data_IF_881663023962
#
_entry.id   IF_881663023962
#
_cell.length_a   1.000
_cell.length_b   1.000
_cell.length_c   1.000
_cell.angle_alpha   90.00
_cell.angle_beta   90.00
_cell.angle_gamma   90.00
#
_symmetry.space_group_name_H-M   'P 1'
#
loop_
_entity.id
_entity.type
_entity.pdbx_description
1 polymer ?
#
# COMPACT_ATOMS: atom_id res chain seq x y z
N UNK A 1 33.98 -43.50 -21.81
CA UNK A 1 33.16 -43.08 -21.89
C UNK A 1 33.19 -41.97 -20.15
N UNK A 2 33.15 -40.46 -20.98
CA UNK A 2 33.85 -39.50 -20.02
C UNK A 2 32.74 -38.65 -19.03
N UNK A 3 32.40 -39.53 -17.85
CA UNK A 3 31.16 -38.63 -17.32
C UNK A 3 31.38 -36.77 -17.18
N UNK A 4 31.26 -35.68 -17.72
CA UNK A 4 31.24 -34.59 -17.63
C UNK A 4 30.61 -34.12 -16.60
N UNK A 5 30.73 -33.84 -15.38
CA UNK A 5 30.33 -33.63 -13.59
C UNK A 5 30.14 -31.70 -13.93
N UNK A 6 28.70 -31.27 -14.46
CA UNK A 6 28.88 -29.97 -14.25
C UNK A 6 29.31 -29.27 -13.34
N UNK A 7 29.67 -28.54 -13.17
CA UNK A 7 30.17 -27.45 -11.84
C UNK A 7 29.06 -26.94 -11.26
N UNK A 8 29.16 -26.86 -9.78
CA UNK A 8 28.08 -26.66 -8.73
C UNK A 8 27.92 -25.06 -9.09
N UNK A 9 26.26 -24.67 -9.14
CA UNK A 9 25.67 -23.47 -9.49
C UNK A 9 26.04 -23.09 -8.45
N UNK A 10 27.12 -21.76 -7.78
CA UNK A 10 27.36 -21.27 -6.66
C UNK A 10 26.25 -20.57 -6.82
N UNK A 11 25.27 -20.10 -5.43
CA UNK A 11 23.85 -19.39 -5.39
C UNK A 11 24.29 -18.25 -5.51
N UNK A 12 23.81 -17.62 -6.48
CA UNK A 12 23.60 -16.30 -6.80
C UNK A 12 23.60 -14.77 -5.92
N UNK A 13 23.10 -15.64 -4.57
CA UNK A 13 22.69 -14.39 -3.54
C UNK A 13 24.32 -14.12 -2.86
N UNK A 14 25.21 -14.72 -3.24
CA UNK A 14 26.43 -14.62 -2.66
C UNK A 14 27.51 -13.75 -3.60
N UNK A 15 26.86 -13.56 -4.83
CA UNK A 15 27.77 -12.75 -6.02
C UNK A 15 27.50 -11.24 -5.41
N UNK A 16 26.17 -10.98 -5.45
CA UNK A 16 25.82 -9.78 -5.52
C UNK A 16 26.04 -8.60 -4.18
N UNK A 17 25.88 -9.29 -3.04
CA UNK A 17 26.14 -8.81 -1.68
C UNK A 17 27.48 -8.33 -1.84
N UNK A 18 28.79 -9.08 -2.43
CA UNK A 18 29.76 -8.58 -2.49
C UNK A 18 30.40 -7.48 -3.16
N UNK A 19 29.33 -7.21 -4.20
CA UNK A 19 29.37 -6.15 -5.01
C UNK A 19 28.98 -4.92 -5.29
N UNK A 20 27.40 -5.00 -4.04
CA UNK A 20 26.92 -3.84 -3.37
C UNK A 20 27.17 -3.47 -1.80
N UNK A 21 28.21 -2.59 -1.76
CA UNK A 21 28.63 -1.90 -0.51
C UNK A 21 27.33 -0.55 -0.49
N UNK A 22 26.66 -0.75 0.97
CA UNK A 22 25.86 0.72 0.94
C UNK A 22 26.60 1.24 2.22
N UNK A 23 26.54 2.37 2.47
CA UNK A 23 26.95 3.16 3.66
C UNK A 23 25.26 2.68 4.74
N UNK A 24 26.18 2.75 5.70
CA UNK A 24 24.75 2.92 7.16
C UNK A 24 23.99 3.47 6.67
N UNK A 25 22.82 3.93 7.20
CA UNK A 25 22.10 4.54 6.85
C UNK A 25 22.64 5.83 8.46
N UNK A 26 22.55 7.17 8.47
CA UNK A 26 22.99 8.08 8.92
C UNK A 26 21.90 8.49 10.24
N UNK A 27 22.16 8.89 11.39
CA UNK A 27 20.94 9.36 12.03
C UNK A 27 20.60 10.26 11.63
N UNK A 28 20.80 11.13 10.69
CA UNK A 28 20.45 12.34 9.89
C UNK A 28 19.04 11.92 8.97
N UNK A 29 19.36 10.59 8.45
CA UNK A 29 18.56 10.12 7.22
C UNK A 29 17.35 9.57 8.03
N UNK A 30 17.83 8.50 9.32
CA UNK A 30 16.75 7.97 10.66
C UNK A 30 15.80 8.94 10.71
N UNK A 31 15.98 10.22 11.18
CA UNK A 31 15.58 10.90 11.50
C UNK A 31 14.39 11.90 10.70
N UNK A 32 15.20 12.26 9.22
CA UNK A 32 14.33 12.74 8.20
C UNK A 32 13.42 11.84 7.48
N UNK A 33 13.44 10.28 7.56
CA UNK A 33 12.63 9.62 7.55
C UNK A 33 11.42 9.24 8.37
N UNK A 34 11.69 9.53 9.86
CA UNK A 34 10.82 9.28 11.00
C UNK A 34 9.58 10.23 10.83
N UNK A 35 10.34 11.67 11.09
CA UNK A 35 9.54 12.74 10.66
C UNK A 35 8.42 12.97 9.72
N UNK A 36 8.95 12.41 8.06
CA UNK A 36 8.41 12.45 7.00
C UNK A 36 6.99 11.23 7.20
N UNK A 37 7.30 9.69 7.93
CA UNK A 37 6.07 8.80 8.31
C UNK A 37 5.71 8.94 9.55
N UNK A 38 6.09 10.06 10.69
CA UNK A 38 5.53 9.94 11.98
C UNK A 38 4.02 9.56 11.51
N UNK A 39 3.56 10.07 11.28
CA UNK A 39 1.92 9.90 11.14
C UNK A 39 1.48 8.35 10.82
N UNK A 40 2.51 7.15 10.59
CA UNK A 40 2.62 6.06 9.69
C UNK A 40 2.79 5.32 11.23
N UNK A 41 3.65 6.15 11.99
CA UNK A 41 4.29 5.09 13.12
C UNK A 41 3.41 5.42 14.51
N UNK A 42 2.14 5.45 14.30
CA UNK A 42 1.08 5.20 15.72
C UNK A 42 0.96 3.69 15.73
N UNK A 43 1.07 2.86 16.52
CA UNK A 43 0.68 1.63 17.00
C UNK A 43 -0.54 2.00 17.57
N UNK A 44 -1.37 0.47 17.65
CA UNK A 44 -2.72 0.21 17.88
C UNK A 44 -3.88 1.61 17.32
N UNK A 45 -3.51 2.23 16.51
CA UNK A 45 -4.59 3.15 15.86
C UNK A 45 -5.68 2.09 15.30
N UNK A 46 -6.86 2.31 16.19
CA UNK A 46 -7.98 1.22 15.11
C UNK A 46 -9.46 2.34 14.78
N UNK A 47 -9.45 1.73 13.29
CA UNK A 47 -10.67 2.64 12.82
C UNK A 47 -11.98 1.98 12.93
N UNK A 48 -13.51 2.07 13.77
CA UNK A 48 -14.50 0.90 13.20
C UNK A 48 -14.94 2.00 12.09
N UNK A 49 -15.30 1.07 11.32
CA UNK A 49 -15.98 1.28 9.57
C UNK A 49 -16.72 0.57 9.15
N UNK A 50 -17.60 1.23 8.12
CA UNK A 50 -18.60 0.35 6.85
C UNK A 50 -18.48 0.84 6.15
N UNK A 51 -18.12 -0.30 5.01
CA UNK A 51 -18.25 -0.19 3.95
C UNK A 51 -18.93 -0.39 2.53
N UNK A 52 -19.44 0.30 1.05
CA UNK A 52 -19.80 -0.32 0.02
C UNK A 52 -18.81 -0.79 -0.60
N UNK A 53 -19.16 -1.84 -1.21
CA UNK A 53 -18.33 -2.21 -2.46
C UNK A 53 -18.80 -2.33 -3.92
N UNK A 54 -18.46 -1.62 -4.71
CA UNK A 54 -18.82 -1.95 -6.11
C UNK A 54 -18.20 -2.49 -7.02
N UNK A 55 -18.20 -3.69 -6.58
CA UNK A 55 -16.84 -4.67 -7.52
C UNK A 55 -16.35 -4.41 -9.01
N UNK A 56 -15.45 -3.94 -9.14
CA UNK A 56 -15.01 -4.10 -10.60
C UNK A 56 -14.17 -5.59 -11.40
N UNK A 57 -15.30 -6.43 -11.74
CA UNK A 57 -15.07 -7.48 -12.75
C UNK A 57 -15.07 -7.61 -14.27
N UNK A 58 -14.08 -8.58 -14.34
CA UNK A 58 -14.35 -8.22 -16.08
C UNK A 58 -15.30 -7.99 -17.24
N UNK A 59 -15.09 -7.10 -18.23
CA UNK A 59 -16.66 -6.87 -18.61
C UNK A 59 -17.80 -5.85 -17.92
N UNK A 60 -17.21 -5.53 -16.73
CA UNK A 60 -18.30 -4.21 -16.09
C UNK A 60 -17.71 -2.88 -17.04
N UNK A 61 -18.66 -1.93 -17.24
CA UNK A 61 -18.54 -0.47 -17.42
C UNK A 61 -18.27 0.02 -16.30
N UNK A 62 -16.62 0.37 -16.16
CA UNK A 62 -16.14 0.71 -14.83
C UNK A 62 -16.51 2.44 -14.45
N UNK A 63 -17.04 2.97 -15.64
CA UNK A 63 -17.51 4.68 -15.87
C UNK A 63 -18.85 4.80 -15.16
N UNK A 64 -19.64 3.16 -15.51
CA UNK A 64 -21.27 3.59 -15.42
C UNK A 64 -20.99 3.14 -14.01
N UNK A 65 -20.19 2.18 -13.73
CA UNK A 65 -20.09 1.65 -12.03
C UNK A 65 -19.66 3.03 -10.67
N UNK A 66 -19.07 3.67 -11.01
CA UNK A 66 -18.84 4.83 -10.50
C UNK A 66 -19.37 5.82 -10.77
N UNK A 67 -19.89 6.14 -11.83
CA UNK A 67 -21.22 6.71 -11.64
C UNK A 67 -22.28 6.48 -10.49
N UNK A 68 -22.80 5.36 -11.02
CA UNK A 68 -23.67 5.00 -9.65
C UNK A 68 -22.86 5.04 -8.42
N UNK A 69 -22.33 4.46 -8.03
CA UNK A 69 -21.31 4.82 -6.50
C UNK A 69 -21.24 6.07 -6.36
N UNK A 70 -20.75 7.51 -6.91
CA UNK A 70 -20.83 8.25 -6.71
C UNK A 70 -22.35 9.45 -6.66
N UNK A 71 -22.97 8.82 -7.34
CA UNK A 71 -24.71 8.59 -7.04
C UNK A 71 -25.17 7.70 -5.70
N UNK A 72 -25.02 7.08 -5.39
CA UNK A 72 -24.98 6.64 -3.90
C UNK A 72 -24.30 7.55 -3.13
N UNK A 73 -23.08 7.31 -3.18
CA UNK A 73 -22.95 8.75 -1.88
C UNK A 73 -23.56 9.84 -1.68
N UNK A 74 -23.91 10.93 -2.97
CA UNK A 74 -24.65 11.95 -2.39
C UNK A 74 -26.29 11.68 -1.90
N UNK A 75 -26.36 10.54 -1.63
CA UNK A 75 -27.83 10.08 -1.30
C UNK A 75 -27.73 9.21 0.47
N UNK A 76 -26.60 9.00 0.41
CA UNK A 76 -26.52 8.14 1.72
C UNK A 76 -26.49 9.31 2.70
N UNK A 77 -27.21 10.22 3.16
CA UNK A 77 -27.12 11.13 4.08
C UNK A 77 -26.96 10.96 5.63
N UNK A 78 -28.00 9.74 6.70
CA UNK A 78 -27.59 9.11 7.57
C UNK A 78 -27.12 7.68 7.52
N UNK A 79 -26.99 7.11 9.01
CA UNK A 79 -26.29 5.74 8.90
C UNK A 79 -27.58 4.84 8.59
N UNK A 80 -28.81 4.91 8.80
CA UNK A 80 -29.95 3.70 8.18
C UNK A 80 -29.56 3.95 6.57
N UNK A 81 -29.41 5.02 6.09
CA UNK A 81 -29.44 4.86 4.44
C UNK A 81 -28.46 4.16 4.18
N UNK A 82 -27.60 4.48 5.14
CA UNK A 82 -25.69 3.82 4.48
C UNK A 82 -26.29 2.19 4.56
N UNK A 83 -26.72 1.93 5.51
CA UNK A 83 -27.01 0.33 6.05
C UNK A 83 -28.26 -0.21 5.16
N UNK A 84 -28.87 0.40 4.57
CA UNK A 84 -30.05 -0.25 3.49
C UNK A 84 -28.87 0.08 2.33
N UNK A 85 -28.34 0.72 1.63
CA UNK A 85 -27.65 0.92 0.56
C UNK A 85 -26.88 -0.01 0.48
N UNK A 86 -26.27 -0.04 1.68
CA UNK A 86 -24.78 -1.65 1.48
C UNK A 86 -25.88 -3.08 1.50
N UNK A 87 -26.99 -3.37 1.79
CA UNK A 87 -28.04 -4.28 1.79
C UNK A 87 -28.04 -4.72 0.22
N UNK A 88 -28.45 -3.50 -0.10
CA UNK A 88 -28.76 -3.45 -1.83
C UNK A 88 -27.46 -3.65 -2.93
N UNK A 89 -26.68 -3.06 -2.69
CA UNK A 89 -25.85 -2.14 -3.77
C UNK A 89 -24.00 -3.31 -3.40
N UNK A 90 -24.03 -3.66 -2.32
CA UNK A 90 -22.68 -4.26 -1.92
C UNK A 90 -22.22 -5.25 -2.30
N UNK A 91 -20.76 -5.26 -3.31
CA UNK A 91 -20.69 -6.55 -3.50
C UNK A 91 -19.91 -7.28 -2.68
N UNK A 92 -19.63 -6.73 -1.65
CA UNK A 92 -18.81 -7.22 -0.16
C UNK A 92 -19.56 -8.51 0.70
N UNK A 93 -19.54 -9.23 1.48
CA UNK A 93 -20.51 -10.29 2.10
C UNK A 93 -21.19 -9.20 2.96
N UNK A 94 -20.44 -8.14 3.65
CA UNK A 94 -20.68 -7.80 4.86
C UNK A 94 -21.95 -6.38 4.66
N UNK A 95 -22.03 -6.47 3.54
CA UNK A 95 -23.30 -5.91 3.03
C UNK A 95 -24.45 -6.53 3.40
N UNK A 96 -24.83 -6.99 3.82
CA UNK A 96 -25.71 -8.03 4.54
C UNK A 96 -26.18 -7.86 5.93
N UNK A 97 -24.97 -7.11 6.60
CA UNK A 97 -24.73 -6.45 7.68
C UNK A 97 -24.55 -5.03 7.89
N UNK A 98 -25.29 -4.40 6.93
CA UNK A 98 -25.09 -2.80 6.85
C UNK A 98 -24.12 -2.56 6.10
N UNK A 99 -23.13 -3.25 5.97
CA UNK A 99 -21.93 -2.87 5.33
C UNK A 99 -20.53 -2.85 6.55
N UNK A 100 -21.02 -3.01 7.63
CA UNK A 100 -20.03 -3.49 8.78
C UNK A 100 -18.84 -4.16 8.74
N UNK A 101 -18.05 -3.43 8.92
CA UNK A 101 -16.09 -4.15 9.41
C UNK A 101 -16.03 -4.81 10.52
N UNK A 102 -16.50 -3.33 11.73
CA UNK A 102 -15.70 -4.06 12.66
C UNK A 102 -14.51 -2.80 13.02
N UNK A 103 -13.74 -2.94 13.97
CA UNK A 103 -12.74 -2.31 14.29
C UNK A 103 -11.45 -2.93 13.22
N UNK A 104 -11.01 -2.14 12.50
CA UNK A 104 -10.02 -2.39 11.58
C UNK A 104 -8.89 -1.19 11.90
N UNK A 105 -7.56 -2.03 11.78
CA UNK A 105 -6.24 -1.57 11.98
C UNK A 105 -5.53 -1.51 10.59
N UNK A 106 -4.46 -0.82 10.70
CA UNK A 106 -4.02 -0.15 9.04
C UNK A 106 -3.27 -1.34 8.57
N UNK A 107 -2.63 -2.22 9.29
CA UNK A 107 -2.00 -3.68 8.66
C UNK A 107 -3.40 -4.54 7.79
N UNK A 108 -4.92 -4.61 8.41
CA UNK A 108 -6.10 -5.21 8.07
C UNK A 108 -6.46 -5.02 6.46
N UNK A 109 -5.91 -3.65 6.15
CA UNK A 109 -6.55 -3.48 4.89
C UNK A 109 -6.01 -3.26 3.84
N UNK A 110 -6.47 -3.17 2.86
CA UNK A 110 -5.47 -2.74 1.23
C UNK A 110 -4.80 -1.60 1.25
N UNK A 111 -3.28 -1.60 1.27
CA UNK A 111 -2.76 -0.42 1.13
C UNK A 111 -3.91 1.06 0.74
N UNK A 112 -4.24 1.28 -0.75
CA UNK A 112 -5.18 2.43 -0.97
C UNK A 112 -6.37 2.53 0.28
N UNK A 113 -6.93 1.57 0.64
CA UNK A 113 -7.92 1.33 1.57
C UNK A 113 -7.62 1.98 3.16
N UNK A 114 -6.26 1.78 3.51
CA UNK A 114 -5.80 2.13 4.74
C UNK A 114 -5.27 3.45 4.66
N UNK A 115 -4.67 4.02 3.72
CA UNK A 115 -4.40 5.15 3.21
C UNK A 115 -5.42 6.10 3.27
N UNK A 116 -6.46 6.01 2.92
CA UNK A 116 -7.92 6.65 2.95
C UNK A 116 -9.01 6.70 4.05
N UNK A 117 -8.50 5.67 5.34
CA UNK A 117 -9.19 5.05 5.85
C UNK A 117 -8.57 5.94 7.33
N UNK A 118 -6.81 5.96 7.22
CA UNK A 118 -6.00 6.24 8.37
C UNK A 118 -5.18 7.51 7.86
N UNK A 119 -5.99 8.40 6.61
CA UNK A 119 -5.69 10.05 6.65
C UNK A 119 -4.95 10.93 7.63
N UNK A 120 -4.29 11.95 7.53
CA UNK A 120 -4.09 12.88 8.56
C UNK A 120 -5.45 13.68 8.65
N UNK A 121 -6.10 14.15 7.90
CA UNK A 121 -6.69 15.16 7.69
C UNK A 121 -8.38 14.68 8.50
N UNK A 122 -8.66 13.01 8.53
CA UNK A 122 -9.29 12.45 8.86
C UNK A 122 -9.23 12.59 10.58
N UNK A 123 -7.99 12.63 11.21
CA UNK A 123 -7.75 12.13 12.58
C UNK A 123 -8.93 12.84 13.41
N UNK A 124 -9.27 13.91 12.85
CA UNK A 124 -10.06 15.19 13.75
C UNK A 124 -11.30 15.10 13.42
N UNK A 125 -11.80 14.63 12.32
CA UNK A 125 -13.21 14.00 11.76
C UNK A 125 -13.87 13.15 12.72
N UNK A 126 -14.67 13.69 12.90
CA UNK A 126 -16.16 13.20 13.49
C UNK A 126 -16.31 11.95 12.95
N UNK A 127 -17.37 10.67 13.48
CA UNK A 127 -17.72 10.01 12.36
C UNK A 127 -18.46 10.74 11.76
N UNK A 128 -18.30 9.83 10.09
CA UNK A 128 -18.66 10.61 8.99
C UNK A 128 -18.42 9.58 8.21
N UNK A 129 -19.03 10.01 7.03
CA UNK A 129 -18.69 9.34 5.46
C UNK A 129 -17.61 10.22 5.22
N UNK A 130 -17.25 9.36 3.94
CA UNK A 130 -15.59 9.74 3.60
C UNK A 130 -16.63 10.87 2.17
N UNK A 131 -15.50 11.70 1.81
CA UNK A 131 -16.54 12.25 0.99
C UNK A 131 -16.12 12.15 -0.68
N UNK A 132 -15.44 10.79 -0.99
CA UNK A 132 -14.97 10.32 -2.35
C UNK A 132 -15.11 9.10 -2.03
N UNK A 133 -15.08 8.50 -3.13
CA UNK A 133 -14.95 7.31 -3.36
C UNK A 133 -13.16 6.89 -2.97
N UNK A 134 -13.07 5.45 -2.84
CA UNK A 134 -11.74 4.88 -2.50
C UNK A 134 -11.94 3.78 -3.80
N UNK A 135 -10.66 4.18 -4.49
CA UNK A 135 -10.52 3.16 -5.58
C UNK A 135 -9.60 2.24 -4.51
N UNK A 136 -9.88 0.53 -5.23
CA UNK A 136 -8.58 -0.25 -4.36
C UNK A 136 -8.74 -1.78 -5.89
N UNK A 137 -7.88 -2.27 -6.16
CA UNK A 137 -7.74 -3.42 -6.79
C UNK A 137 -8.80 -3.59 -6.99
N UNK A 138 -9.88 -3.87 -5.96
CA UNK A 138 -11.35 -4.68 -6.10
C UNK A 138 -12.48 -4.05 -6.66
N UNK A 139 -12.14 -2.48 -6.45
CA UNK A 139 -12.97 -1.72 -7.37
C UNK A 139 -13.56 -0.41 -6.47
N UNK A 140 -14.40 0.14 -6.20
CA UNK A 140 -14.62 1.36 -5.51
C UNK A 140 -15.60 0.88 -4.36
N UNK A 141 -14.95 1.96 -3.29
CA UNK A 141 -16.26 1.62 -1.76
C UNK A 141 -16.27 3.34 -1.51
N UNK A 142 -17.54 3.19 -1.46
CA UNK A 142 -17.59 3.95 -0.10
C UNK A 142 -17.95 3.68 1.24
N UNK A 143 -17.19 4.22 1.94
CA UNK A 143 -16.88 4.23 3.47
C UNK A 143 -17.13 5.17 4.64
N UNK A 144 -17.99 4.95 5.69
CA UNK A 144 -18.44 5.42 6.68
C UNK A 144 -17.40 5.11 7.79
N UNK A 145 -16.78 6.45 8.40
CA UNK A 145 -15.94 5.98 9.85
C UNK A 145 -17.34 6.37 11.22
N UNK A 146 -17.23 5.07 11.92
CA UNK A 146 -18.00 4.91 12.85
C UNK A 146 -17.36 5.38 14.47
N UNK A 147 -16.14 4.94 14.77
CA UNK A 147 -15.16 5.11 15.26
C UNK A 147 -13.60 5.62 15.08
N UNK A 148 -12.82 6.40 16.34
CA UNK A 148 -11.24 5.95 15.96
C UNK A 148 -10.90 5.93 16.80
N UNK A 149 -9.78 5.09 17.39
CA UNK A 149 -9.24 4.66 18.44
C UNK A 149 -7.91 5.37 18.15
N UNK A 150 -7.08 6.57 18.18
CA UNK A 150 -6.15 6.98 18.15
C UNK A 150 -4.86 6.01 18.99
N UNK A 151 -3.89 5.70 17.89
CA UNK A 151 -2.67 4.68 18.40
C UNK A 151 -1.80 5.55 19.72
N UNK A 152 -0.79 4.71 19.66
CA UNK A 152 0.25 5.37 20.76
C UNK A 152 1.53 5.94 19.32
N UNK A 153 1.72 7.27 19.55
CA UNK A 153 3.27 7.94 18.62
C UNK A 153 4.28 6.96 19.44
N UNK A 154 5.22 6.57 18.70
CA UNK A 154 6.46 5.87 19.31
C UNK A 154 7.30 6.64 19.38
N UNK A 155 8.43 6.64 19.98
CA UNK A 155 9.68 7.80 19.77
C UNK A 155 10.31 7.22 18.82
N UNK A 156 11.35 8.28 18.87
CA UNK A 156 11.87 8.01 17.21
C UNK A 156 13.22 6.80 17.95
N UNK A 157 13.36 6.63 19.03
CA UNK A 157 14.32 5.94 20.24
C UNK A 157 14.01 4.30 19.71
N UNK A 158 12.72 4.00 19.95
CA UNK A 158 12.24 2.84 19.45
C UNK A 158 12.02 2.40 18.75
N UNK A 159 11.74 3.03 17.09
CA UNK A 159 11.88 3.20 15.93
C UNK A 159 12.60 3.03 15.38
N UNK A 160 14.09 3.61 15.73
CA UNK A 160 15.67 4.15 14.92
C UNK A 160 15.72 2.60 14.49
N UNK A 161 16.05 1.34 15.15
CA UNK A 161 16.03 0.13 14.70
C UNK A 161 15.39 -0.20 13.28
N UNK A 162 14.24 -0.04 13.33
CA UNK A 162 13.55 -0.74 11.99
C UNK A 162 13.87 0.26 11.36
N UNK A 163 13.52 1.78 11.42
CA UNK A 163 13.71 2.96 10.52
C UNK A 163 15.02 2.79 9.73
N UNK A 164 16.21 2.23 10.22
CA UNK A 164 17.74 1.99 9.68
C UNK A 164 17.51 0.79 8.87
N UNK A 165 16.82 -0.28 9.22
CA UNK A 165 16.49 -1.29 8.43
C UNK A 165 15.75 -1.14 7.17
N UNK A 166 14.72 -0.55 7.50
CA UNK A 166 13.80 0.06 5.76
C UNK A 166 14.91 1.03 5.06
N UNK A 167 15.16 1.76 5.28
CA UNK A 167 16.25 2.38 4.74
C UNK A 167 17.41 1.54 4.16
N UNK A 168 17.99 0.80 4.77
CA UNK A 168 18.72 -0.28 4.29
C UNK A 168 18.51 -0.94 3.12
N UNK A 169 17.04 -1.47 3.50
CA UNK A 169 16.38 -2.38 2.22
C UNK A 169 16.05 -1.38 1.14
N UNK A 170 15.45 -0.61 1.13
CA UNK A 170 15.23 0.51 0.32
C UNK A 170 16.94 0.68 -0.49
N UNK A 171 17.50 1.36 0.25
CA UNK A 171 18.76 1.51 -0.49
C UNK A 171 19.49 0.13 -1.39
N UNK A 172 19.04 -0.93 -0.83
CA UNK A 172 19.65 -2.27 -1.43
C UNK A 172 18.67 -2.74 -2.36
N UNK A 173 17.45 -1.86 -3.03
CA UNK A 173 16.84 -2.74 -3.77
C UNK A 173 17.15 -1.51 -4.85
N UNK A 174 17.48 -0.65 -4.20
CA UNK A 174 17.63 0.70 -5.27
C UNK A 174 19.14 0.66 -5.98
N UNK A 175 20.42 0.26 -5.19
CA UNK A 175 21.34 -0.03 -5.81
C UNK A 175 21.08 -1.34 -6.58
N UNK A 176 20.75 -2.49 -6.80
CA UNK A 176 20.53 -3.78 -7.47
C UNK A 176 19.61 -3.22 -8.48
N UNK A 177 19.03 -2.38 -8.79
CA UNK A 177 18.35 -2.06 -9.80
C UNK A 177 19.57 -2.05 -10.59
N UNK A 178 20.09 -0.27 -10.44
CA UNK A 178 20.67 0.78 -11.10
C UNK A 178 21.97 -0.32 -11.48
N UNK A 179 22.33 -1.84 -10.80
CA UNK A 179 23.93 -2.34 -11.40
C UNK A 179 23.09 -3.16 -12.08
N UNK A 180 22.19 -3.73 -12.13
CA UNK A 180 21.25 -4.66 -13.32
C UNK A 180 20.86 -3.46 -14.15
N UNK A 181 20.65 -2.88 -14.36
CA UNK A 181 20.54 -1.34 -15.62
C UNK A 181 22.02 -1.32 -15.86
N UNK A 182 22.77 -1.22 -15.28
CA UNK A 182 24.35 -1.21 -15.89
C UNK A 182 25.04 -2.10 -16.37
N UNK A 183 24.34 -3.72 -15.91
CA UNK A 183 24.94 -5.18 -16.45
C UNK A 183 24.17 -5.01 -17.82
N UNK A 184 22.86 -5.12 -17.77
CA UNK A 184 22.07 -4.67 -19.38
C UNK A 184 22.06 -4.17 -20.30
N UNK A 185 23.17 -2.76 -19.60
CA UNK A 185 23.21 -1.93 -20.89
C UNK A 185 24.96 -2.25 -21.49
N UNK A 186 25.58 -2.86 -20.57
CA UNK A 186 27.22 -3.63 -21.20
C UNK A 186 26.83 -4.85 -21.37
N UNK A 187 25.74 -5.87 -21.53
CA UNK A 187 25.49 -6.76 -22.37
C UNK A 187 24.98 -6.97 -23.49
N UNK A 188 25.27 -7.55 -24.68
CA UNK A 188 25.36 -7.94 -26.07
C UNK A 188 24.08 -9.03 -25.72
N UNK A 189 22.60 -8.24 -26.15
CA UNK A 189 21.59 -9.42 -25.89
C UNK A 189 21.04 -9.59 -27.14
N UNK A 190 21.06 -10.26 -27.37
CA UNK A 190 20.29 -11.24 -28.65
C UNK A 190 19.01 -11.64 -28.32
N UNK A 191 17.88 -11.89 -29.36
CA UNK A 191 16.45 -12.39 -29.27
C UNK A 191 15.81 -11.75 -28.03
N UNK A 192 16.18 -10.78 -26.97
CA UNK A 192 15.27 -10.09 -25.88
C UNK A 192 15.31 -8.88 -26.28
N UNK A 193 13.91 -7.71 -26.78
CA UNK A 193 14.43 -6.41 -26.00
C UNK A 193 13.85 -6.51 -25.00
N UNK A 194 15.06 -5.59 -24.17
CA UNK A 194 14.49 -5.09 -22.44
C UNK A 194 13.61 -3.94 -22.55
N UNK A 195 12.53 -3.45 -22.68
CA UNK A 195 11.94 -2.07 -22.48
C UNK A 195 13.09 -1.25 -21.35
N UNK A 196 13.46 -0.55 -22.40
CA UNK A 196 14.57 0.79 -22.44
C UNK A 196 13.77 1.22 -21.27
N UNK A 197 14.22 1.26 -19.89
CA UNK A 197 13.95 1.95 -19.08
C UNK A 197 14.15 3.51 -18.92
N UNK A 198 13.62 4.17 -19.67
CA UNK A 198 13.54 5.56 -20.20
C UNK A 198 12.65 6.48 -18.33
N UNK A 199 13.42 5.78 -17.74
CA UNK A 199 13.19 6.60 -16.36
C UNK A 199 14.54 7.10 -15.96
N UNK A 200 14.65 8.68 -16.28
CA UNK A 200 15.30 9.15 -15.41
C UNK A 200 15.84 8.93 -13.59
N UNK A 201 16.75 7.96 -13.63
CA UNK A 201 17.23 7.46 -11.80
C UNK A 201 17.14 9.26 -11.47
N UNK A 202 15.96 8.97 -10.47
CA UNK A 202 15.97 10.40 -9.63
C UNK A 202 14.80 11.31 -9.42
N UNK A 203 14.35 11.60 -8.39
CA UNK A 203 14.82 12.20 -7.59
C UNK A 203 15.07 12.00 -5.99
#
# INVERSE_FOLDING_TARGET
MACSAKPPRRPLNNCWNAKIQLPEPDEAACRRYFEAHHARSSQGERVRAAHILFAVTPGVDVEALRKQAEGLLARCADDAAFAQAAAENSNCPSGAAGGELGWLARGDCAPEFAAALFAQDQANAHVSMLPRLISTRFGFHLVRVDAREPGTLQSFSAVHSAIAQTLRQQGHITAMRQYLNLLAGAAKLEGVELDSADSPLVQ
#
